data_IF_061445687026
#
_entry.id   IF_061445687026
#
_cell.length_a   1.000
_cell.length_b   1.000
_cell.length_c   1.000
_cell.angle_alpha   90.00
_cell.angle_beta   90.00
_cell.angle_gamma   90.00
#
_symmetry.space_group_name_H-M   'P 1'
#
loop_
_entity.id
_entity.type
_entity.pdbx_description
1 polymer ?
#
# COMPACT_ATOMS: atom_id res chain seq x y z
N UNK A 1 -14.18 19.62 0.09
CA UNK A 1 -13.62 18.37 0.90
C UNK A 1 -12.72 17.40 0.40
N UNK A 2 -11.74 17.44 1.10
CA UNK A 2 -11.13 15.73 0.29
C UNK A 2 -11.47 15.12 0.32
N UNK A 3 -11.63 14.14 -0.44
CA UNK A 3 -12.15 12.85 -0.88
C UNK A 3 -10.88 11.62 -0.37
N UNK A 4 -10.88 11.90 1.13
CA UNK A 4 -9.88 11.03 1.25
C UNK A 4 -10.31 9.64 2.36
N UNK A 5 -11.49 9.52 2.76
CA UNK A 5 -12.30 8.92 3.43
C UNK A 5 -11.55 7.11 2.88
N UNK A 6 -11.89 6.01 3.06
CA UNK A 6 -11.70 5.09 3.05
C UNK A 6 -12.62 4.56 2.02
N UNK A 7 -14.37 4.72 1.87
CA UNK A 7 -15.35 5.14 0.63
C UNK A 7 -14.97 5.97 -0.38
N UNK A 8 -13.56 7.15 -0.36
CA UNK A 8 -13.53 7.55 -1.43
C UNK A 8 -12.42 7.20 -2.09
N UNK A 9 -11.35 6.36 -1.71
CA UNK A 9 -10.34 6.38 -2.00
C UNK A 9 -10.55 4.37 -2.77
N UNK A 10 -11.01 3.60 -2.02
CA UNK A 10 -10.98 2.36 -2.18
C UNK A 10 -12.52 1.54 -2.62
N UNK A 11 -12.69 0.48 -3.49
CA UNK A 11 -13.27 -0.03 -3.53
C UNK A 11 -13.28 -1.60 -2.89
N UNK A 12 -13.56 -1.75 -1.74
CA UNK A 12 -13.33 -2.69 -0.96
C UNK A 12 -13.30 -4.33 -1.45
N UNK A 13 -14.46 -4.34 -2.92
CA UNK A 13 -15.00 -5.65 -3.01
C UNK A 13 -13.44 -6.05 -3.50
N UNK A 14 -12.15 -5.36 -3.99
CA UNK A 14 -10.77 -5.86 -4.00
C UNK A 14 -9.52 -6.29 -2.78
N UNK A 15 -10.51 -6.44 -1.38
CA UNK A 15 -9.18 -6.79 -1.04
C UNK A 15 -10.11 -7.90 0.24
N UNK A 16 -9.49 -8.72 0.92
CA UNK A 16 -9.21 -9.75 2.23
C UNK A 16 -9.51 -8.57 3.22
N UNK A 17 -8.75 -7.92 2.93
CA UNK A 17 -9.26 -6.51 4.62
C UNK A 17 -10.63 -5.73 4.76
N UNK A 18 -11.40 -6.04 3.80
CA UNK A 18 -12.74 -5.39 3.97
C UNK A 18 -13.40 -4.81 4.86
N UNK A 19 -13.58 -6.26 6.19
CA UNK A 19 -14.55 -5.86 7.05
C UNK A 19 -13.47 -4.90 8.06
N UNK A 20 -12.15 -4.92 7.85
CA UNK A 20 -11.40 -4.35 8.98
C UNK A 20 -11.76 -3.05 8.34
N UNK A 21 -11.39 -2.40 7.18
CA UNK A 21 -11.46 -1.01 6.52
C UNK A 21 -12.87 -0.63 6.94
N UNK A 22 -13.81 -0.98 6.41
CA UNK A 22 -15.00 -0.79 7.06
C UNK A 22 -15.19 0.03 7.95
N UNK A 23 -14.54 -0.44 8.93
CA UNK A 23 -14.22 0.01 10.46
C UNK A 23 -13.75 1.60 10.63
N UNK A 24 -12.97 1.69 9.66
CA UNK A 24 -12.20 2.80 9.55
C UNK A 24 -13.22 4.12 8.58
N UNK A 25 -12.90 5.26 9.43
CA UNK A 25 -13.60 6.70 8.60
C UNK A 25 -12.03 6.83 7.13
N UNK A 26 -11.22 6.86 8.10
CA UNK A 26 -9.97 7.40 7.65
C UNK A 26 -9.14 5.76 7.12
N UNK A 27 -8.42 5.98 5.87
CA UNK A 27 -7.38 4.58 5.99
C UNK A 27 -6.27 4.51 6.69
N UNK A 28 -5.92 5.58 7.15
CA UNK A 28 -4.69 6.09 8.58
C UNK A 28 -5.17 5.21 9.77
N UNK A 29 -6.17 5.05 9.98
CA UNK A 29 -6.77 4.50 11.13
C UNK A 29 -6.42 3.20 11.01
N UNK A 30 -6.78 2.28 10.00
CA UNK A 30 -6.19 1.00 9.65
C UNK A 30 -4.84 0.35 10.29
N UNK A 31 -3.71 0.74 10.41
CA UNK A 31 -2.40 1.11 10.04
C UNK A 31 -2.02 -0.21 11.59
N UNK A 32 -2.73 0.55 12.91
CA UNK A 32 -2.40 -0.30 13.68
C UNK A 32 -3.04 -2.02 14.01
N UNK A 33 -4.35 -1.50 12.62
CA UNK A 33 -4.66 -2.80 13.09
C UNK A 33 -4.73 -3.78 12.03
N UNK A 34 -3.48 -4.06 11.21
CA UNK A 34 -3.05 -4.62 10.11
C UNK A 34 -2.89 -5.67 10.25
N UNK A 35 -1.74 -5.86 11.07
CA UNK A 35 -0.98 -7.21 11.71
C UNK A 35 -2.18 -8.19 12.03
N UNK A 36 -3.55 -7.74 13.53
CA UNK A 36 -4.59 -8.11 13.74
C UNK A 36 -5.83 -8.43 12.32
N UNK A 37 -5.37 -7.83 11.48
CA UNK A 37 -6.65 -8.11 10.08
C UNK A 37 -5.69 -9.59 9.36
N UNK A 38 -4.37 -9.54 9.45
CA UNK A 38 -3.77 -10.05 8.47
C UNK A 38 -4.13 -11.85 8.74
N UNK A 39 -3.55 -11.79 10.54
CA UNK A 39 -3.84 -13.13 11.37
C UNK A 39 -4.91 -13.57 11.45
N UNK A 40 -6.50 -12.86 11.14
CA UNK A 40 -7.51 -13.68 11.07
C UNK A 40 -7.88 -13.62 9.44
N UNK A 41 -7.52 -12.91 8.65
CA UNK A 41 -7.78 -13.39 6.97
C UNK A 41 -7.49 -15.01 7.38
N UNK A 42 -6.12 -14.54 7.37
CA UNK A 42 -5.14 -15.93 7.45
C UNK A 42 -5.98 -17.28 8.29
N UNK A 43 -6.36 -17.07 9.44
CA UNK A 43 -6.96 -18.35 9.67
C UNK A 43 -8.17 -18.89 9.40
N UNK A 44 -8.93 -18.00 8.42
CA UNK A 44 -10.68 -18.39 7.45
C UNK A 44 -9.62 -18.68 5.92
N UNK A 45 -8.61 -18.88 5.40
CA UNK A 45 -8.19 -19.43 4.88
C UNK A 45 -7.84 -20.41 4.04
N UNK A 46 -8.66 -21.59 2.93
CA UNK A 46 -8.96 -22.84 3.16
C UNK A 46 -7.43 -23.49 2.87
N UNK A 47 -7.28 -24.31 3.18
CA UNK A 47 -5.80 -25.18 3.25
C UNK A 47 -5.14 -26.05 2.02
N UNK A 48 -6.67 -26.07 1.46
CA UNK A 48 -6.50 -26.68 0.05
C UNK A 48 -6.27 -26.08 -1.10
N UNK A 49 -6.26 -24.06 -0.79
CA UNK A 49 -5.78 -23.51 -2.07
C UNK A 49 -4.92 -22.22 -1.12
N UNK A 50 -4.25 -22.64 -0.05
CA UNK A 50 -2.99 -21.87 0.85
C UNK A 50 -2.28 -22.83 1.54
N UNK A 51 -0.71 -23.10 1.06
CA UNK A 51 0.28 -23.11 1.76
C UNK A 51 0.77 -22.52 3.06
N UNK A 52 1.17 -23.11 4.21
CA UNK A 52 1.14 -22.36 5.60
C UNK A 52 2.57 -22.38 5.94
N UNK A 53 4.32 -22.09 4.85
CA UNK A 53 5.35 -22.58 5.17
C UNK A 53 5.96 -21.76 6.87
N UNK A 54 5.34 -21.15 7.14
CA UNK A 54 5.97 -20.95 8.41
C UNK A 54 4.72 -19.68 9.43
N UNK A 55 5.35 -19.61 10.88
CA UNK A 55 4.83 -18.95 11.57
C UNK A 55 3.48 -17.86 10.79
N UNK A 56 2.27 -18.14 10.98
CA UNK A 56 1.92 -17.07 10.30
C UNK A 56 1.80 -16.08 8.72
N UNK A 57 2.54 -17.17 8.01
CA UNK A 57 2.33 -17.01 6.73
C UNK A 57 1.69 -17.69 5.79
N UNK A 58 0.74 -17.10 5.16
CA UNK A 58 -0.24 -17.67 4.45
C UNK A 58 0.34 -17.80 2.75
N UNK A 59 0.36 -18.31 1.95
CA UNK A 59 0.78 -18.40 0.42
C UNK A 59 -0.36 -19.20 -0.42
N UNK A 60 -1.12 -18.16 -1.00
CA UNK A 60 -1.69 -18.97 -2.42
C UNK A 60 -0.93 -19.96 -2.88
N UNK A 61 -1.29 -21.42 -2.92
CA UNK A 61 -0.71 -22.24 -4.06
C UNK A 61 -0.78 -22.05 -5.50
N UNK A 62 -1.42 -20.59 -6.21
CA UNK A 62 -1.34 -20.49 -7.01
C UNK A 62 -0.10 -19.27 -7.59
N UNK A 63 0.07 -18.71 -6.31
CA UNK A 63 0.71 -17.47 -6.29
C UNK A 63 2.70 -18.05 -6.65
N UNK A 64 3.33 -17.61 -7.54
CA UNK A 64 4.93 -17.71 -7.81
C UNK A 64 5.75 -16.98 -6.60
N UNK A 65 6.76 -17.54 -6.03
CA UNK A 65 7.41 -16.80 -5.03
C UNK A 65 8.80 -17.01 -5.06
N UNK A 66 9.89 -16.29 -5.73
CA UNK A 66 11.25 -16.58 -5.85
C UNK A 66 11.51 -17.17 -4.31
N UNK A 67 12.88 -18.16 -4.71
CA UNK A 67 13.32 -18.74 -3.45
C UNK A 67 14.08 -17.75 -3.06
N UNK A 68 14.91 -16.90 -3.01
CA UNK A 68 15.17 -15.64 -2.35
C UNK A 68 14.60 -14.74 -2.18
N UNK A 69 13.14 -14.69 -1.98
CA UNK A 69 12.66 -14.08 -1.33
C UNK A 69 12.66 -14.38 0.23
N UNK A 70 12.40 -13.07 1.34
CA UNK A 70 12.26 -13.00 2.56
C UNK A 70 10.84 -12.92 2.73
N UNK A 71 10.42 -13.83 3.58
CA UNK A 71 9.06 -13.56 3.79
C UNK A 71 8.87 -13.83 5.64
N UNK A 72 8.42 -12.52 6.40
CA UNK A 72 8.10 -12.92 7.58
C UNK A 72 6.53 -12.47 8.29
N UNK A 73 6.01 -13.49 8.55
CA UNK A 73 4.79 -13.30 9.49
C UNK A 73 4.64 -12.65 10.57
N UNK A 74 3.28 -11.50 10.67
CA UNK A 74 2.00 -12.01 10.06
C UNK A 74 2.11 -11.94 8.50
N UNK A 75 1.85 -12.74 7.51
CA UNK A 75 1.58 -12.43 6.05
C UNK A 75 0.47 -13.07 5.05
N UNK A 76 -0.11 -12.72 4.18
CA UNK A 76 -0.64 -13.48 3.23
C UNK A 76 -0.67 -12.82 2.13
N UNK A 77 -0.22 -14.01 1.16
CA UNK A 77 0.40 -13.53 0.10
C UNK A 77 -1.38 -14.23 -1.19
N UNK A 78 -1.67 -13.54 -1.79
CA UNK A 78 -2.77 -13.91 -2.98
C UNK A 78 -2.81 -14.48 -3.34
N UNK A 79 -3.70 -15.46 -3.97
CA UNK A 79 -3.47 -15.86 -5.66
C UNK A 79 -3.19 -15.22 -7.14
N UNK A 80 -2.57 -15.98 -7.57
CA UNK A 80 -1.78 -16.09 -8.80
C UNK A 80 -0.46 -14.42 -8.55
N UNK A 81 -0.20 -14.04 -7.45
CA UNK A 81 0.39 -13.13 -6.82
C UNK A 81 2.04 -13.42 -7.70
N UNK A 82 2.71 -12.71 -8.02
CA UNK A 82 4.46 -13.23 -8.04
C UNK A 82 5.28 -11.77 -7.64
N UNK A 83 5.99 -12.74 -6.23
CA UNK A 83 6.89 -12.78 -5.35
C UNK A 83 8.39 -12.46 -5.95
N UNK A 84 9.25 -11.74 -6.54
CA UNK A 84 10.32 -12.05 -7.26
C UNK A 84 11.08 -11.76 -6.26
N UNK A 85 12.53 -12.12 -7.51
CA UNK A 85 13.94 -11.90 -6.42
C UNK A 85 14.19 -11.02 -5.47
N UNK A 86 14.86 -11.56 -4.28
CA UNK A 86 15.07 -10.43 -3.64
C UNK A 86 14.27 -9.53 -2.33
N UNK A 87 13.06 -10.04 -2.97
CA UNK A 87 11.73 -9.44 -2.22
C UNK A 87 11.90 -9.64 -0.48
N UNK A 88 11.84 -8.21 0.26
CA UNK A 88 11.63 -8.75 1.88
C UNK A 88 10.53 -7.85 2.22
N UNK A 89 9.69 -8.91 2.79
CA UNK A 89 8.31 -9.08 3.35
C UNK A 89 8.92 -8.98 5.00
N UNK A 90 8.94 -7.73 5.76
CA UNK A 90 8.32 -7.87 7.08
C UNK A 90 7.67 -7.75 8.04
N UNK A 91 6.66 -8.62 8.07
CA UNK A 91 5.36 -9.00 8.63
C UNK A 91 4.14 -7.55 8.14
N UNK A 92 3.01 -8.04 9.54
CA UNK A 92 1.66 -7.19 8.73
C UNK A 92 1.57 -6.87 7.46
N UNK A 93 1.26 -7.83 6.53
CA UNK A 93 1.54 -7.69 5.19
C UNK A 93 0.13 -8.11 4.53
N UNK A 94 -0.61 -7.66 3.75
CA UNK A 94 -1.83 -8.35 2.83
C UNK A 94 -1.02 -7.94 1.85
N UNK A 95 -1.18 -8.87 0.68
CA UNK A 95 -0.97 -8.83 -0.42
C UNK A 95 -2.24 -9.49 -1.41
N UNK A 96 -3.24 -8.71 -2.32
CA UNK A 96 -4.46 -9.19 -2.96
C UNK A 96 -4.09 -10.06 -4.03
N UNK A 97 -4.75 -10.49 -4.94
CA UNK A 97 -5.21 -11.22 -5.85
C UNK A 97 -3.99 -10.65 -6.97
N UNK A 98 -3.21 -11.63 -7.64
CA UNK A 98 -3.13 -10.91 -9.12
C UNK A 98 -1.80 -9.93 -8.61
N UNK A 99 -1.63 -9.78 -7.87
CA UNK A 99 0.15 -8.51 -7.43
C UNK A 99 1.21 -9.00 -7.79
N UNK A 100 2.22 -8.08 -8.07
CA UNK A 100 3.32 -7.67 -8.23
C UNK A 100 4.01 -7.53 -6.96
N UNK A 101 4.55 -8.09 -6.22
CA UNK A 101 5.47 -7.79 -5.26
C UNK A 101 7.53 -7.64 -5.72
N UNK A 102 7.79 -7.10 -6.26
CA UNK A 102 9.52 -6.92 -7.18
C UNK A 102 9.98 -7.38 -7.20
N UNK A 103 11.39 -7.13 -7.84
CA UNK A 103 12.34 -7.01 -7.25
C UNK A 103 13.22 -6.05 -6.29
N UNK A 104 13.92 -6.86 -5.09
CA UNK A 104 14.32 -5.96 -3.64
C UNK A 104 13.48 -5.41 -3.61
N UNK A 105 11.92 -5.33 -3.53
CA UNK A 105 10.91 -4.75 -2.95
C UNK A 105 10.49 -4.95 -1.34
N UNK A 106 10.93 -3.97 -0.56
CA UNK A 106 10.80 -3.99 0.86
C UNK A 106 9.56 -3.74 0.96
N UNK A 107 8.19 -4.63 2.02
CA UNK A 107 7.11 -4.40 2.40
C UNK A 107 6.96 -4.35 3.85
N UNK A 108 6.01 -3.51 4.31
CA UNK A 108 6.04 -3.68 6.06
C UNK A 108 4.60 -3.04 6.79
N UNK A 109 4.19 -3.84 7.00
CA UNK A 109 3.02 -3.16 7.97
C UNK A 109 2.19 -2.20 6.96
N UNK A 110 1.73 -3.06 5.74
CA UNK A 110 1.05 -2.48 4.39
C UNK A 110 0.22 -3.60 4.07
N UNK A 111 -1.43 -2.99 3.32
CA UNK A 111 -1.68 -3.74 2.66
C UNK A 111 -1.52 -3.39 0.70
N UNK A 112 -1.67 -4.17 0.25
CA UNK A 112 -1.80 -4.39 -1.08
C UNK A 112 -2.64 -4.99 -1.98
N UNK A 113 -3.80 -4.12 -2.67
CA UNK A 113 -5.17 -4.28 -3.06
C UNK A 113 -4.80 -5.40 -4.42
N UNK A 114 -5.68 -6.01 -4.82
CA UNK A 114 -5.76 -7.26 -5.91
C UNK A 114 -5.48 -6.34 -7.05
N UNK A 115 -4.47 -7.27 -7.82
CA UNK A 115 -3.48 -6.29 -9.31
C UNK A 115 -2.74 -5.05 -8.44
N UNK A 116 -2.07 -4.96 -8.10
CA UNK A 116 -1.25 -3.95 -7.08
C UNK A 116 0.07 -4.16 -7.42
N UNK A 117 0.88 -3.50 -8.43
CA UNK A 117 2.29 -3.58 -8.62
C UNK A 117 3.03 -2.80 -8.18
N UNK A 118 4.20 -3.00 -7.16
CA UNK A 118 5.58 -2.84 -6.77
C UNK A 118 6.48 -3.31 -7.59
N UNK A 119 6.72 -3.20 -8.60
CA UNK A 119 7.24 -4.23 -9.48
C UNK A 119 9.14 -3.98 -9.18
N UNK A 120 9.70 -2.94 -8.65
CA UNK A 120 11.10 -2.83 -8.74
C UNK A 120 11.32 -2.10 -7.90
N UNK A 121 12.59 -2.46 -6.73
CA UNK A 121 13.45 -1.57 -5.95
C UNK A 121 12.09 -0.63 -5.00
N UNK A 122 11.01 -0.79 -5.03
CA UNK A 122 10.10 0.01 -4.00
C UNK A 122 9.97 -0.35 -2.55
N UNK A 123 9.89 0.66 -1.94
CA UNK A 123 9.52 0.56 -0.11
C UNK A 123 8.27 0.94 0.14
N UNK A 124 7.53 0.01 0.58
CA UNK A 124 6.18 0.17 1.29
C UNK A 124 6.12 0.02 2.68
N UNK A 125 5.98 1.38 3.13
CA UNK A 125 5.93 0.88 4.66
C UNK A 125 4.91 2.04 5.43
N UNK A 126 3.70 1.59 6.33
CA UNK A 126 2.90 1.85 6.86
C UNK A 126 1.64 2.79 5.59
N UNK A 127 1.48 1.51 4.85
CA UNK A 127 0.85 2.58 3.85
C UNK A 127 -0.24 0.98 3.36
N UNK A 128 -1.41 1.86 2.60
CA UNK A 128 -2.18 1.02 1.73
C UNK A 128 -2.40 1.53 0.23
N UNK A 129 -2.13 0.33 -0.35
CA UNK A 129 -2.45 0.62 -1.71
C UNK A 129 -3.80 -0.06 -2.18
N UNK A 130 -4.46 0.99 -2.74
CA UNK A 130 -5.71 0.41 -3.67
C UNK A 130 -5.47 -0.37 -4.75
N UNK A 131 -6.72 -0.61 -6.16
CA UNK A 131 -6.88 -1.93 -6.63
C UNK A 131 -5.95 -1.14 -7.73
N UNK A 132 -5.06 -2.31 -8.56
CA UNK A 132 -4.43 -2.14 -9.40
C UNK A 132 -3.83 -0.66 -9.02
N UNK A 133 -3.80 -0.32 -8.08
CA UNK A 133 -1.96 1.00 -7.94
C UNK A 133 -1.35 0.46 -8.17
N UNK A 134 -0.04 1.79 -9.04
CA UNK A 134 1.02 0.89 -9.48
C UNK A 134 2.16 2.14 -9.02
N UNK A 135 3.33 1.11 -8.44
CA UNK A 135 4.69 2.28 -8.52
C UNK A 135 5.88 1.74 -9.36
N UNK A 136 6.08 2.69 -10.04
CA UNK A 136 7.35 3.01 -10.47
C UNK A 136 8.52 2.70 -9.83
N UNK A 137 9.39 2.11 -10.20
CA UNK A 137 11.14 1.44 -10.48
C UNK A 137 11.50 3.03 -8.88
N UNK A 138 11.74 2.58 -8.01
CA UNK A 138 12.66 2.83 -7.17
C UNK A 138 11.53 4.28 -6.30
N UNK A 139 10.34 4.19 -6.72
CA UNK A 139 9.28 4.79 -5.85
C UNK A 139 9.13 4.22 -4.28
N UNK A 140 8.96 4.90 -3.59
CA UNK A 140 9.08 4.89 -1.84
C UNK A 140 8.00 5.37 -1.48
N UNK A 141 7.39 5.02 -0.48
CA UNK A 141 6.68 5.79 0.51
C UNK A 141 7.62 5.98 2.31
N UNK A 142 7.76 7.36 2.07
CA UNK A 142 8.77 7.59 3.40
C UNK A 142 7.59 7.82 4.70
N UNK A 143 7.84 6.59 5.55
CA UNK A 143 7.27 6.40 6.65
C UNK A 143 7.08 7.52 8.04
N UNK A 144 8.47 7.96 7.94
CA UNK A 144 9.14 9.03 9.08
C UNK A 144 9.37 10.35 8.92
N UNK A 145 8.42 11.41 9.94
CA UNK A 145 9.12 12.61 9.28
C UNK A 145 10.51 12.75 9.80
N UNK A 146 11.30 13.52 9.45
CA UNK A 146 12.80 14.42 10.40
C UNK A 146 12.73 14.55 11.03
N UNK A 147 11.76 15.51 11.94
CA UNK A 147 11.23 15.88 13.17
C UNK A 147 10.89 14.91 14.40
N UNK A 148 10.62 13.51 13.94
CA UNK A 148 10.14 12.52 14.52
C UNK A 148 8.65 12.60 15.28
N UNK A 149 7.60 13.99 14.87
CA UNK A 149 6.89 14.62 15.47
C UNK A 149 5.70 13.46 14.74
N UNK A 150 4.73 13.46 14.79
CA UNK A 150 3.14 12.85 14.82
C UNK A 150 3.05 13.62 12.89
N UNK A 151 2.71 12.40 12.34
CA UNK A 151 3.01 12.88 11.05
C UNK A 151 0.90 13.39 11.02
N UNK A 152 0.69 14.27 9.81
CA UNK A 152 -0.09 15.02 9.77
C UNK A 152 -0.63 15.38 8.29
N UNK A 153 -1.97 15.00 7.88
CA UNK A 153 -1.83 15.17 6.35
C UNK A 153 -2.69 16.27 5.95
N UNK A 154 -2.04 16.86 4.97
CA UNK A 154 -2.51 18.11 4.56
C UNK A 154 -3.24 18.03 3.44
N UNK A 155 -4.37 18.68 3.74
CA UNK A 155 -5.24 18.84 2.57
C UNK A 155 -5.75 20.07 2.02
N UNK A 156 -7.14 20.16 2.28
CA UNK A 156 -8.13 21.38 2.40
C UNK A 156 -8.36 21.70 4.31
N UNK A 157 -7.99 21.01 4.13
CA UNK A 157 -7.71 21.23 6.58
C UNK A 157 -6.51 20.24 6.63
N UNK A 158 -5.70 20.36 7.75
CA UNK A 158 -5.13 19.66 8.33
C UNK A 158 -5.78 19.07 8.82
N UNK A 159 -5.67 16.82 9.04
CA UNK A 159 -5.61 16.07 9.85
C UNK A 159 -4.82 15.14 10.25
N UNK A 160 -4.79 15.14 11.83
CA UNK A 160 -3.84 15.04 13.16
C UNK A 160 -3.91 13.37 12.89
N UNK A 161 -3.36 13.00 12.46
CA UNK A 161 -3.13 11.52 12.45
C UNK A 161 -3.12 10.62 14.19
N UNK A 162 -2.74 11.06 14.60
CA UNK A 162 -1.78 10.79 16.50
C UNK A 162 -0.46 9.39 15.81
N UNK A 163 0.11 9.06 14.34
CA UNK A 163 0.91 8.53 14.26
C UNK A 163 2.23 9.00 13.90
N UNK A 164 3.10 8.57 14.35
CA UNK A 164 4.46 8.74 14.20
C UNK A 164 5.18 7.82 13.51
N UNK A 165 4.39 6.89 12.82
CA UNK A 165 4.77 6.15 11.57
C UNK A 165 3.36 6.06 10.37
N UNK A 166 3.81 6.95 9.35
CA UNK A 166 2.36 6.82 8.03
C UNK A 166 3.24 7.13 6.80
N UNK A 167 3.17 5.76 6.12
CA UNK A 167 3.82 6.32 4.45
C UNK A 167 2.57 7.06 3.68
N UNK A 168 1.80 6.38 2.97
CA UNK A 168 0.71 6.89 1.73
C UNK A 168 -0.04 5.97 1.96
N UNK A 169 -1.36 6.41 1.31
CA UNK A 169 -2.30 5.56 1.13
C UNK A 169 -2.78 6.38 -0.42
N UNK A 170 -2.52 5.31 -1.36
CA UNK A 170 -2.82 5.34 -2.60
C UNK A 170 -4.06 4.69 -2.96
N UNK A 171 -5.22 5.68 -3.79
CA UNK A 171 -6.82 5.33 -4.21
C UNK A 171 -6.61 3.69 -5.48
N UNK A 172 -7.64 3.22 -5.97
CA UNK A 172 -7.53 2.59 -6.55
C UNK A 172 -7.66 3.13 -8.27
N UNK A 173 -6.22 2.68 -9.26
CA UNK A 173 -5.82 3.10 -9.74
C UNK A 173 -4.67 3.97 -9.95
N UNK A 174 -4.30 4.64 -8.98
CA UNK A 174 -2.63 5.24 -8.94
C UNK A 174 -1.77 5.21 -9.19
N UNK A 175 -1.18 5.96 -10.05
CA UNK A 175 -0.08 5.63 -10.75
C UNK A 175 0.98 6.50 -9.92
N UNK A 176 2.27 5.63 -9.76
CA UNK A 176 3.26 6.66 -9.08
C UNK A 176 4.82 6.43 -10.38
N UNK A 177 5.24 7.22 -10.32
CA UNK A 177 6.59 7.22 -11.69
C UNK A 177 7.88 7.31 -10.68
N UNK A 178 8.60 6.81 -11.65
CA UNK A 178 9.87 6.02 -10.97
C UNK A 178 10.37 6.87 -10.27
N UNK A 179 11.29 6.50 -9.19
CA UNK A 179 11.75 7.38 -8.30
C UNK A 179 11.21 8.23 -7.93
N UNK A 180 9.74 8.45 -7.24
CA UNK A 180 9.67 9.54 -6.35
C UNK A 180 8.98 9.06 -5.34
N UNK A 181 9.38 9.96 -4.41
CA UNK A 181 9.24 10.16 -2.86
C UNK A 181 7.51 10.48 -2.46
N UNK A 182 7.37 9.70 -1.85
CA UNK A 182 5.95 10.17 -1.25
C UNK A 182 5.96 10.15 0.15
N UNK A 183 6.38 11.58 0.51
CA UNK A 183 6.38 12.05 1.93
C UNK A 183 5.37 11.68 2.95
N UNK A 184 5.91 11.65 4.48
CA UNK A 184 5.03 11.11 5.33
C UNK A 184 3.54 11.48 5.44
N UNK A 185 2.24 10.80 5.01
CA UNK A 185 1.00 11.22 4.90
C UNK A 185 0.51 11.87 3.87
N UNK A 186 1.31 11.10 3.01
CA UNK A 186 0.96 11.48 1.13
C UNK A 186 -0.62 10.59 1.23
N UNK A 187 -1.67 10.95 0.57
CA UNK A 187 -2.86 10.43 -0.06
C UNK A 187 -2.93 11.14 -1.43
N UNK A 188 -2.61 9.98 -2.28
CA UNK A 188 -3.46 9.91 -3.40
C UNK A 188 -4.63 9.44 -3.98
N UNK A 189 -5.54 9.90 -4.36
CA UNK A 189 -6.88 10.09 -5.02
C UNK A 189 -6.93 9.12 -5.95
N UNK A 190 -7.88 8.70 -6.62
CA UNK A 190 -8.18 7.73 -7.35
C UNK A 190 -8.15 8.04 -8.28
N UNK A 191 -7.14 7.56 -9.66
CA UNK A 191 -7.09 7.49 -10.87
C UNK A 191 -5.89 8.99 -11.10
N UNK A 192 -5.08 8.68 -10.11
CA UNK A 192 -4.54 10.15 -10.13
C UNK A 192 -2.97 9.59 -10.19
N UNK A 193 -2.32 10.71 -11.02
CA UNK A 193 -0.46 10.44 -11.56
C UNK A 193 -0.18 11.15 -11.25
N UNK A 194 1.40 10.74 -10.66
CA UNK A 194 2.52 11.12 -10.31
C UNK A 194 3.87 11.02 -11.47
N UNK A 195 4.06 12.00 -11.73
CA UNK A 195 4.91 11.71 -12.80
C UNK A 195 6.63 11.51 -11.98
N UNK A 196 7.44 10.99 -12.53
CA UNK A 196 8.91 10.53 -12.25
C UNK A 196 9.76 11.63 -11.38
N UNK A 197 10.39 11.30 -10.67
CA UNK A 197 11.57 12.22 -9.82
C UNK A 197 10.84 13.27 -8.81
N UNK A 198 9.25 12.87 -8.71
CA UNK A 198 8.41 13.63 -7.81
C UNK A 198 8.42 13.82 -6.04
N UNK A 199 8.74 14.99 -5.44
CA UNK A 199 8.29 14.83 -3.96
C UNK A 199 7.25 15.08 -3.81
N UNK A 200 6.15 14.79 -3.03
CA UNK A 200 4.63 14.60 -3.16
C UNK A 200 4.52 14.83 -1.41
N UNK A 201 4.02 15.56 -1.52
CA UNK A 201 3.02 15.49 0.14
C UNK A 201 2.09 16.15 0.44
N UNK A 202 1.27 15.66 1.33
CA UNK A 202 -0.36 16.26 1.43
C UNK A 202 -1.03 15.21 0.52
N UNK A 203 -2.21 15.94 -0.04
CA UNK A 203 -3.61 15.53 -0.42
C UNK A 203 -3.33 15.90 -1.93
N UNK A 204 -3.35 14.68 -3.03
CA UNK A 204 -3.68 14.31 -4.49
C UNK A 204 -4.70 14.44 -4.46
N UNK A 205 -5.92 15.27 -5.18
CA UNK A 205 -7.17 14.74 -5.63
C UNK A 205 -7.21 13.81 -6.45
N UNK A 206 -8.23 13.11 -6.28
CA UNK A 206 -8.80 12.26 -7.40
C UNK A 206 -8.92 12.82 -9.22
N UNK A 207 -8.36 11.95 -10.24
CA UNK A 207 -8.18 12.28 -11.59
C UNK A 207 -6.88 13.49 -11.55
N UNK A 208 -5.97 13.39 -10.75
CA UNK A 208 -5.32 14.82 -11.19
C UNK A 208 -3.46 14.05 -11.30
N UNK A 209 -3.43 14.94 -12.04
CA UNK A 209 -1.47 14.73 -12.38
C UNK A 209 -0.74 15.39 -11.42
N UNK A 210 0.20 14.76 -10.80
CA UNK A 210 1.41 15.87 -10.57
C UNK A 210 2.60 16.19 -11.29
N UNK A 211 3.23 16.76 -11.56
CA UNK A 211 3.98 17.35 -12.89
C UNK A 211 5.07 17.99 -12.00
N UNK A 212 5.65 17.54 -11.13
CA UNK A 212 6.67 17.75 -10.31
C UNK A 212 6.32 19.52 -9.86
N UNK A 213 7.59 20.08 -9.52
CA UNK A 213 7.37 21.75 -9.80
C UNK A 213 6.84 22.31 -9.92
N UNK A 214 6.10 21.41 -11.26
CA UNK A 214 5.21 22.59 -12.07
C UNK A 214 3.52 22.46 -11.57
N UNK A 215 3.83 21.49 -10.30
CA UNK A 215 2.15 21.81 -9.63
C UNK A 215 1.52 20.21 -9.85
N UNK A 216 0.34 20.39 -9.02
CA UNK A 216 -0.89 19.60 -9.51
C UNK A 216 -2.54 20.19 -9.88
N UNK A 217 -2.68 19.18 -11.39
CA UNK A 217 -3.20 19.48 -12.60
C UNK A 217 -4.53 18.63 -12.70
N UNK A 218 -5.62 18.68 -13.15
CA UNK A 218 -6.72 18.04 -13.39
C UNK A 218 -6.52 16.63 -14.67
N UNK A 219 -6.56 15.77 -14.83
CA UNK A 219 -6.66 15.14 -16.02
C UNK A 219 -7.65 15.57 -16.73
N UNK A 220 -7.81 15.33 -18.06
CA UNK A 220 -8.44 16.16 -19.14
C UNK A 220 -9.29 14.42 -19.38
#
# INVERSE_FOLDING_TARGET
MDAIKVKDLYDLTHTRAAQMLETCEYPWEALDKIGAAVLAVGETLDAAAYDHPAENVWIAKSASVAVTASITGPCVIGEKTEVRPGAFIRGNVLVGDGAVVGNSCELKNCILFDGVQTPHYNYVGDSILGYKAHMGAGAVTSNVKGDKKNVVVHGEQSYETGRKKFGAMLGDFAEIGCNSVLNPGTVIGRDSQVYPLSSVRGVVPARHIVKGERGVFAKE
#
